data_IF_899607370400
#
_entry.id   IF_899607370400
#
_cell.length_a   1.000
_cell.length_b   1.000
_cell.length_c   1.000
_cell.angle_alpha   90.00
_cell.angle_beta   90.00
_cell.angle_gamma   90.00
#
_symmetry.space_group_name_H-M   'P 1'
#
loop_
_entity.id
_entity.type
_entity.pdbx_description
1 polymer ?
#
# COMPACT_ATOMS: atom_id res chain seq x y z
N UNK A 1 0.37 26.46 18.08
CA UNK A 1 1.26 27.44 17.29
C UNK A 1 2.67 26.92 17.16
N UNK A 2 2.77 25.41 16.06
CA UNK A 2 4.20 25.45 15.72
C UNK A 2 4.42 25.69 14.29
N UNK A 3 4.48 26.79 13.83
CA UNK A 3 5.29 26.87 12.23
C UNK A 3 6.48 26.20 12.70
N UNK A 4 6.83 24.95 12.73
CA UNK A 4 7.93 24.20 12.33
C UNK A 4 7.95 24.27 10.87
N UNK A 5 9.09 25.30 10.10
CA UNK A 5 8.83 26.08 8.85
C UNK A 5 9.44 24.63 8.12
N UNK A 6 8.66 23.45 7.87
CA UNK A 6 8.96 22.61 6.94
C UNK A 6 8.41 23.47 5.62
N UNK A 7 9.60 23.27 4.77
CA UNK A 7 10.35 23.90 3.48
C UNK A 7 9.25 22.70 2.60
N UNK A 8 7.62 22.83 2.19
CA UNK A 8 6.91 22.35 1.52
C UNK A 8 7.71 22.77 -0.27
N UNK A 9 8.13 21.85 -1.04
CA UNK A 9 8.96 22.63 -1.93
C UNK A 9 7.47 22.79 -2.74
N UNK A 10 8.07 24.56 -3.01
CA UNK A 10 7.24 24.87 -3.82
C UNK A 10 7.04 24.70 -5.42
N UNK A 11 7.23 23.76 -5.36
CA UNK A 11 7.30 23.76 -7.25
C UNK A 11 7.14 21.95 -6.73
N UNK A 12 6.26 21.36 -7.25
CA UNK A 12 6.09 20.16 -7.93
C UNK A 12 6.33 19.75 -9.37
N UNK A 13 7.08 18.56 -9.28
CA UNK A 13 7.58 18.19 -10.59
C UNK A 13 7.25 17.34 -11.19
N UNK A 14 6.01 17.34 -12.98
CA UNK A 14 5.58 16.57 -13.74
C UNK A 14 6.10 15.01 -13.45
N UNK A 15 5.42 13.92 -13.46
CA UNK A 15 5.72 13.04 -13.78
C UNK A 15 6.36 11.98 -14.97
N UNK A 16 7.49 11.69 -14.87
CA UNK A 16 8.19 11.13 -16.25
C UNK A 16 8.82 10.11 -15.99
N UNK A 17 9.68 9.31 -16.85
CA UNK A 17 10.01 8.64 -16.53
C UNK A 17 11.55 8.81 -15.14
N UNK A 18 11.92 9.63 -15.68
CA UNK A 18 13.05 10.71 -15.01
C UNK A 18 13.06 11.01 -13.28
N UNK A 19 11.22 11.50 -13.53
CA UNK A 19 11.58 11.97 -11.73
C UNK A 19 10.54 10.76 -11.30
N UNK A 20 10.14 9.39 -11.76
CA UNK A 20 9.97 8.40 -11.27
C UNK A 20 10.80 7.65 -10.55
N UNK A 21 12.19 7.67 -11.52
CA UNK A 21 13.71 7.25 -11.40
C UNK A 21 14.16 7.67 -10.13
N UNK A 22 14.23 8.96 -10.18
CA UNK A 22 14.42 9.84 -8.79
C UNK A 22 13.88 10.07 -7.55
N UNK A 23 12.43 9.97 -7.74
CA UNK A 23 11.93 9.97 -6.42
C UNK A 23 10.80 8.43 -6.19
N UNK A 24 10.09 7.93 -6.71
CA UNK A 24 9.81 6.67 -6.61
C UNK A 24 10.66 5.16 -6.42
N UNK A 25 11.83 5.05 -7.39
CA UNK A 25 12.82 4.05 -7.44
C UNK A 25 13.63 4.21 -5.65
N UNK A 26 13.91 5.05 -5.11
CA UNK A 26 14.65 4.92 -4.10
C UNK A 26 14.15 4.82 -2.96
N UNK A 27 13.03 5.01 -2.21
CA UNK A 27 12.29 4.49 -1.24
C UNK A 27 11.82 2.71 -1.48
N UNK A 28 11.59 2.50 -2.79
CA UNK A 28 11.23 1.20 -3.10
C UNK A 28 12.68 0.44 -3.15
N UNK A 29 13.69 0.83 -3.80
CA UNK A 29 14.79 -0.04 -3.13
C UNK A 29 15.29 -0.24 -1.94
N UNK A 30 14.99 0.79 -0.96
CA UNK A 30 15.68 1.08 0.44
C UNK A 30 14.33 0.26 1.32
N UNK A 31 13.31 0.05 1.20
CA UNK A 31 12.26 -0.70 1.29
C UNK A 31 12.74 -2.23 1.25
N UNK A 32 13.31 -2.39 -0.24
CA UNK A 32 13.30 -3.91 -0.09
C UNK A 32 14.86 -4.27 0.63
N UNK A 33 15.92 -3.20 0.72
CA UNK A 33 17.02 -3.59 1.75
C UNK A 33 16.57 -3.63 2.97
N UNK A 34 15.52 -2.97 3.62
CA UNK A 34 14.91 -3.34 5.11
C UNK A 34 14.55 -4.50 4.85
N UNK A 35 13.74 -4.88 4.12
CA UNK A 35 13.36 -6.34 3.98
C UNK A 35 14.46 -7.67 4.24
N UNK A 36 15.45 -7.35 3.44
CA UNK A 36 16.85 -8.19 3.27
C UNK A 36 17.21 -7.89 4.85
N UNK A 37 17.34 -6.47 5.51
CA UNK A 37 18.07 -6.61 6.79
C UNK A 37 17.44 -7.11 7.80
N UNK A 38 16.28 -7.32 8.09
CA UNK A 38 15.00 -7.34 8.72
C UNK A 38 15.00 -9.07 8.89
N UNK A 39 15.56 -10.00 7.77
CA UNK A 39 15.45 -11.36 8.09
C UNK A 39 16.99 -12.08 8.22
N UNK A 40 17.91 -10.83 8.25
CA UNK A 40 19.23 -11.18 8.48
C UNK A 40 19.80 -10.89 9.46
N UNK A 41 20.53 -11.41 10.75
CA UNK A 41 20.55 -11.69 11.83
C UNK A 41 21.83 -10.52 11.87
N UNK A 42 21.75 -9.89 13.71
CA UNK A 42 22.96 -8.78 13.65
C UNK A 42 22.57 -6.96 13.13
N UNK A 43 21.48 -7.21 12.40
CA UNK A 43 21.23 -6.06 11.89
C UNK A 43 20.66 -4.58 12.22
N UNK A 44 20.26 -5.00 13.38
CA UNK A 44 19.17 -3.80 14.11
C UNK A 44 19.52 -2.40 14.07
N UNK A 45 20.96 -2.12 14.33
CA UNK A 45 21.35 -0.58 14.31
C UNK A 45 21.07 -0.60 12.83
N UNK A 46 21.39 -0.78 11.91
CA UNK A 46 21.43 -0.42 10.41
C UNK A 46 20.09 -0.51 10.02
N UNK A 47 19.11 -1.06 10.38
CA UNK A 47 17.25 -0.89 10.73
C UNK A 47 17.07 0.24 11.03
N UNK A 48 17.38 0.78 12.09
CA UNK A 48 17.06 1.55 12.61
C UNK A 48 17.57 2.96 11.75
N UNK A 49 18.74 2.88 11.99
CA UNK A 49 19.44 4.18 11.11
C UNK A 49 19.45 3.95 9.97
N UNK A 50 18.68 3.04 8.68
CA UNK A 50 17.96 3.61 7.47
C UNK A 50 16.41 3.97 7.45
N UNK A 51 15.73 3.50 8.82
CA UNK A 51 14.51 4.29 9.05
C UNK A 51 13.99 5.43 8.42
N UNK A 52 14.79 6.35 9.05
CA UNK A 52 14.46 8.02 8.80
C UNK A 52 14.76 8.03 7.20
N UNK A 53 15.79 7.76 7.02
CA UNK A 53 15.87 8.06 5.38
C UNK A 53 14.83 7.29 4.49
N UNK A 54 14.30 5.81 5.05
CA UNK A 54 12.72 5.42 4.02
C UNK A 54 12.02 6.46 4.59
N UNK A 55 11.99 7.00 5.54
CA UNK A 55 10.38 8.03 5.24
C UNK A 55 11.02 9.73 4.87
N UNK A 56 12.17 9.66 4.95
CA UNK A 56 12.51 11.03 4.60
C UNK A 56 12.05 10.94 2.54
N UNK A 57 12.51 9.71 2.26
CA UNK A 57 12.54 9.58 0.67
C UNK A 57 10.97 9.19 0.29
N UNK A 58 10.06 8.37 0.93
CA UNK A 58 8.81 8.42 0.84
C UNK A 58 8.04 9.43 0.73
N UNK A 59 8.37 10.34 2.33
CA UNK A 59 8.16 12.29 1.89
C UNK A 59 8.09 12.85 0.69
N UNK A 60 9.45 12.72 0.41
CA UNK A 60 9.90 13.47 -1.02
C UNK A 60 9.31 12.51 -2.09
N UNK A 61 8.77 11.28 -2.35
CA UNK A 61 8.11 11.07 -3.48
C UNK A 61 6.69 11.53 -3.49
N UNK A 62 6.46 11.73 -2.19
CA UNK A 62 4.64 11.69 -2.30
C UNK A 62 4.71 13.06 -2.49
N UNK A 63 5.04 13.92 -2.36
CA UNK A 63 4.90 15.76 -1.89
C UNK A 63 6.13 16.26 -2.79
N UNK A 64 7.12 15.76 -3.89
CA UNK A 64 7.90 16.41 -4.32
C UNK A 64 7.04 16.43 -6.18
N UNK A 65 6.05 15.04 -6.18
CA UNK A 65 5.84 14.70 -7.46
C UNK A 65 4.37 15.48 -7.80
N UNK A 66 4.17 16.29 -8.80
CA UNK A 66 2.85 16.22 -9.52
C UNK A 66 2.55 15.50 -10.17
N UNK A 67 1.34 14.78 -9.90
CA UNK A 67 0.48 14.29 -10.83
C UNK A 67 -0.80 14.38 -11.02
N UNK A 68 -0.83 15.83 -10.70
CA UNK A 68 -2.53 16.40 -11.48
C UNK A 68 -2.25 16.33 -13.10
N UNK A 69 -1.36 16.68 -13.77
CA UNK A 69 -1.36 16.15 -15.37
C UNK A 69 -1.53 14.99 -15.58
N UNK A 70 -2.00 13.84 -14.78
CA UNK A 70 -2.76 12.50 -14.95
C UNK A 70 -4.09 12.17 -14.99
N UNK A 71 -4.76 13.67 -14.42
CA UNK A 71 -5.99 13.63 -13.98
C UNK A 71 -6.37 13.40 -12.65
N UNK A 72 -6.46 14.42 -11.36
CA UNK A 72 -7.02 14.71 -10.32
C UNK A 72 -6.10 14.23 -9.19
N UNK A 73 -6.48 14.95 -8.32
CA UNK A 73 -6.16 15.28 -6.79
C UNK A 73 -5.63 13.71 -6.23
N UNK A 74 -6.49 12.92 -7.32
CA UNK A 74 -6.80 11.74 -6.14
C UNK A 74 -5.05 10.74 -6.16
N UNK A 75 -4.98 10.86 -8.19
CA UNK A 75 -3.75 10.09 -8.21
C UNK A 75 -2.57 10.20 -6.72
N UNK A 76 -2.63 11.55 -6.31
CA UNK A 76 -1.84 11.75 -5.52
C UNK A 76 -1.80 11.77 -3.95
N UNK A 77 -2.93 11.28 -3.64
CA UNK A 77 -3.81 10.09 -2.33
C UNK A 77 -3.08 9.04 -2.54
N UNK A 78 -3.65 8.81 -4.26
CA UNK A 78 -3.19 6.94 -4.48
C UNK A 78 -1.39 6.55 -4.31
N UNK A 79 -0.81 7.76 -4.43
CA UNK A 79 0.66 7.14 -4.37
C UNK A 79 1.10 7.76 -2.59
N UNK A 80 0.36 8.54 -1.74
CA UNK A 80 0.67 8.76 -0.05
C UNK A 80 0.16 7.86 0.03
N UNK A 81 -0.63 6.31 -0.06
CA UNK A 81 -0.53 5.75 0.40
C UNK A 81 0.07 4.31 0.56
N UNK A 82 0.56 3.86 -0.63
CA UNK A 82 2.10 2.92 -0.63
C UNK A 82 3.11 3.46 0.14
N UNK A 83 2.93 4.70 0.14
CA UNK A 83 4.63 5.62 0.75
C UNK A 83 4.51 5.32 2.11
N UNK A 84 3.17 5.74 2.79
CA UNK A 84 2.89 5.38 3.76
C UNK A 84 3.03 3.91 4.69
N UNK A 85 2.40 3.19 3.81
CA UNK A 85 3.01 2.01 4.53
C UNK A 85 4.40 1.17 3.85
N UNK A 86 5.37 1.63 2.99
CA UNK A 86 6.68 1.59 3.05
C UNK A 86 6.97 2.14 4.53
N UNK A 87 7.03 3.16 4.84
CA UNK A 87 7.02 4.12 5.84
C UNK A 87 6.83 3.01 7.29
N UNK A 88 5.92 2.88 7.55
CA UNK A 88 5.26 1.95 8.73
C UNK A 88 5.53 0.78 8.94
N UNK A 89 5.82 0.03 7.61
CA UNK A 89 6.26 -1.41 7.39
C UNK A 89 7.70 -1.14 7.77
N UNK A 90 8.62 -0.03 7.53
CA UNK A 90 9.98 0.19 7.53
C UNK A 90 10.72 0.55 8.95
N UNK A 91 9.14 1.76 9.98
CA UNK A 91 9.12 1.38 11.23
C UNK A 91 9.22 0.25 11.56
N UNK A 92 8.14 -0.78 11.67
CA UNK A 92 8.00 -1.92 12.38
C UNK A 92 9.29 -2.77 12.05
N UNK A 93 9.75 -2.83 10.87
CA UNK A 93 11.38 -3.69 10.64
C UNK A 93 11.95 -3.29 11.21
N UNK A 94 12.42 -2.04 12.01
CA UNK A 94 13.59 -0.98 12.88
C UNK A 94 12.92 -0.93 13.80
N UNK A 95 12.35 -1.30 14.77
CA UNK A 95 11.92 -1.90 16.19
C UNK A 95 11.85 -2.84 16.32
N UNK A 96 11.39 -4.49 15.45
CA UNK A 96 11.42 -5.71 15.85
C UNK A 96 13.00 -5.75 16.41
N UNK A 97 13.17 -6.73 17.62
CA UNK A 97 14.16 -7.46 18.08
C UNK A 97 15.35 -8.39 17.02
N UNK A 98 14.21 -9.50 16.76
CA UNK A 98 14.84 -11.06 16.34
C UNK A 98 14.25 -10.47 14.62
N UNK A 99 14.80 -11.48 14.25
CA UNK A 99 15.07 -11.54 12.85
C UNK A 99 13.84 -12.57 12.61
N UNK A 100 13.37 -11.86 11.15
CA UNK A 100 12.17 -12.96 11.09
C UNK A 100 12.03 -13.55 10.46
N UNK A 101 11.41 -14.75 10.82
CA UNK A 101 11.38 -15.67 10.50
C UNK A 101 10.31 -16.51 9.70
N UNK A 102 10.77 -16.71 8.23
CA UNK A 102 9.78 -17.82 7.75
C UNK A 102 9.39 -18.93 7.95
N UNK A 103 8.51 -19.20 8.67
CA UNK A 103 7.79 -21.28 8.93
C UNK A 103 7.20 -21.12 7.83
N UNK A 104 6.36 -21.12 6.51
CA UNK A 104 6.10 -21.42 5.81
C UNK A 104 6.99 -21.96 4.50
N UNK A 105 7.86 -22.95 4.31
CA UNK A 105 8.68 -23.25 3.19
C UNK A 105 8.05 -23.92 2.14
N UNK A 106 7.67 -23.92 0.90
CA UNK A 106 7.37 -25.37 -0.02
C UNK A 106 8.43 -26.62 0.28
N UNK A 107 7.96 -27.41 0.35
CA UNK A 107 8.97 -29.06 0.52
C UNK A 107 9.49 -28.90 -0.72
N UNK A 108 11.21 -29.07 -0.73
CA UNK A 108 12.06 -28.89 -2.08
C UNK A 108 12.34 -27.13 -2.07
N UNK A 109 11.99 -26.42 -1.24
CA UNK A 109 12.34 -24.56 -1.41
C UNK A 109 13.62 -24.66 -1.29
N UNK A 110 14.88 -23.96 -1.71
CA UNK A 110 16.25 -23.67 -1.26
C UNK A 110 16.05 -22.33 -0.42
N UNK A 111 16.62 -22.08 0.84
CA UNK A 111 16.79 -20.71 1.47
C UNK A 111 17.11 -20.10 0.53
N UNK A 112 16.22 -18.74 0.39
CA UNK A 112 17.48 -17.18 -0.80
C UNK A 112 16.30 -16.26 0.30
N UNK A 113 17.50 -15.17 0.75
CA UNK A 113 17.07 -14.16 1.00
C UNK A 113 16.74 -13.48 0.63
N UNK A 114 16.89 -13.46 -0.93
CA UNK A 114 16.60 -12.54 -1.51
C UNK A 114 14.72 -12.63 -2.15
N UNK A 115 14.30 -14.01 -1.96
CA UNK A 115 13.33 -14.64 -2.37
C UNK A 115 12.06 -14.54 -0.98
N UNK A 116 12.89 -14.43 0.24
CA UNK A 116 12.58 -13.92 1.19
C UNK A 116 12.33 -12.50 1.68
N UNK A 117 12.95 -11.86 1.20
CA UNK A 117 12.74 -10.40 1.31
C UNK A 117 11.64 -9.58 0.49
N UNK A 118 11.81 -10.49 -1.06
CA UNK A 118 10.50 -10.42 -1.89
C UNK A 118 9.65 -11.14 -1.80
N UNK A 119 9.31 -11.84 -1.31
CA UNK A 119 7.68 -11.76 -0.12
C UNK A 119 7.57 -10.99 0.64
N UNK A 120 8.26 -10.31 1.53
CA UNK A 120 8.20 -10.01 2.70
C UNK A 120 7.21 -8.26 2.19
N UNK A 121 8.53 -8.20 1.18
CA UNK A 121 7.87 -6.69 0.50
C UNK A 121 6.48 -6.68 -0.14
N UNK A 122 6.23 -7.66 -0.32
CA UNK A 122 4.77 -7.79 -1.33
C UNK A 122 3.73 -8.83 -0.47
N UNK A 123 4.23 -9.30 0.75
CA UNK A 123 3.13 -9.88 1.66
C UNK A 123 2.57 -8.97 2.54
N UNK A 124 2.22 -8.09 2.68
CA UNK A 124 1.48 -7.28 3.47
C UNK A 124 0.84 -8.09 4.88
N UNK A 125 0.05 -8.45 4.60
CA UNK A 125 -0.44 -9.54 5.55
C UNK A 125 0.52 -10.84 6.43
N UNK A 126 1.65 -10.79 6.00
CA UNK A 126 2.78 -11.58 6.14
C UNK A 126 2.98 -13.04 6.52
N UNK A 127 1.40 -13.17 5.70
CA UNK A 127 1.19 -15.52 5.43
C UNK A 127 2.50 -15.89 5.68
N UNK A 128 2.56 -16.57 6.23
CA UNK A 128 3.71 -17.88 6.29
C UNK A 128 5.33 -17.36 6.89
N UNK A 129 5.11 -15.89 7.71
CA UNK A 129 5.78 -15.01 8.55
C UNK A 129 5.43 -15.78 10.23
N UNK A 130 6.20 -15.48 10.89
CA UNK A 130 6.75 -15.96 12.32
C UNK A 130 5.58 -14.87 12.95
N UNK A 131 5.70 -13.84 12.90
CA UNK A 131 4.51 -12.46 13.25
C UNK A 131 2.79 -12.93 12.92
N UNK A 132 3.07 -13.65 11.80
CA UNK A 132 1.29 -14.10 11.71
C UNK A 132 1.43 -15.81 12.26
N UNK A 133 2.26 -15.96 13.08
CA UNK A 133 1.83 -17.13 14.06
C UNK A 133 0.32 -17.37 14.32
N UNK A 134 -0.47 -18.49 14.43
CA UNK A 134 -1.81 -18.53 14.96
C UNK A 134 -3.29 -17.67 14.66
N UNK A 135 -2.28 -17.07 13.71
CA UNK A 135 -3.83 -16.03 12.96
C UNK A 135 -4.32 -16.67 12.20
N UNK A 136 -5.75 -16.56 12.47
CA UNK A 136 -6.87 -17.66 11.63
C UNK A 136 -6.86 -17.22 10.06
N UNK A 137 -6.42 -18.10 9.23
CA UNK A 137 -6.26 -17.73 7.92
C UNK A 137 -7.94 -18.38 7.39
N UNK A 138 -8.82 -17.63 7.17
CA UNK A 138 -10.06 -18.28 6.12
C UNK A 138 -9.65 -19.20 4.93
N UNK A 139 -10.48 -20.29 5.22
CA UNK A 139 -10.17 -21.09 4.27
C UNK A 139 -10.36 -20.80 2.89
N UNK A 140 -9.59 -20.99 1.62
CA UNK A 140 -10.11 -20.15 0.65
C UNK A 140 -11.20 -21.01 -0.32
N UNK A 141 -12.23 -20.24 -0.92
CA UNK A 141 -12.95 -20.24 -1.47
C UNK A 141 -12.98 -20.39 -2.97
N UNK A 142 -12.02 -20.18 -3.31
CA UNK A 142 -12.08 -19.90 -4.76
C UNK A 142 -11.96 -21.27 -5.25
N UNK A 143 -11.57 -21.49 -6.58
CA UNK A 143 -11.70 -23.06 -7.43
C UNK A 143 -10.17 -23.35 -7.18
N UNK A 144 -10.34 -24.28 -7.31
CA UNK A 144 -8.72 -25.25 -7.17
C UNK A 144 -8.12 -25.49 -8.23
N UNK A 145 -9.23 -25.69 -9.32
CA UNK A 145 -8.56 -25.76 -10.71
C UNK A 145 -8.13 -24.74 -11.20
N UNK A 146 -7.05 -24.41 -11.93
CA UNK A 146 -6.12 -23.10 -12.85
C UNK A 146 -7.29 -22.09 -13.59
N UNK A 147 -8.07 -22.52 -14.17
CA UNK A 147 -8.97 -21.87 -15.28
C UNK A 147 -9.94 -21.11 -14.90
N UNK A 148 -10.93 -22.16 -13.81
CA UNK A 148 -11.59 -21.72 -12.77
C UNK A 148 -10.87 -20.48 -11.61
N UNK A 149 -9.92 -20.70 -11.07
CA UNK A 149 -8.87 -20.21 -10.20
C UNK A 149 -9.15 -18.53 -10.97
N UNK A 150 -8.42 -18.17 -12.58
CA UNK A 150 -7.69 -17.31 -13.21
C UNK A 150 -9.37 -16.80 -13.61
N UNK A 151 -10.31 -17.27 -13.98
CA UNK A 151 -11.21 -16.65 -14.08
C UNK A 151 -12.03 -15.54 -13.16
N UNK A 152 -11.83 -16.38 -11.82
CA UNK A 152 -12.86 -15.65 -10.48
C UNK A 152 -11.83 -14.93 -10.52
N UNK A 153 -10.33 -14.49 -10.75
CA UNK A 153 -9.74 -13.69 -10.06
C UNK A 153 -9.77 -12.28 -11.32
N UNK A 154 -10.44 -12.95 -12.63
CA UNK A 154 -10.29 -11.70 -13.24
C UNK A 154 -11.44 -11.34 -13.12
N UNK A 155 -12.53 -11.59 -13.03
CA UNK A 155 -13.71 -11.32 -12.57
C UNK A 155 -13.66 -10.64 -11.26
N UNK A 156 -13.37 -11.26 -10.39
CA UNK A 156 -13.05 -10.35 -8.82
C UNK A 156 -12.65 -9.15 -9.17
N UNK A 157 -11.25 -8.65 -10.09
CA UNK A 157 -10.20 -7.85 -10.22
C UNK A 157 -11.44 -6.72 -10.54
N UNK A 158 -12.05 -7.21 -11.69
CA UNK A 158 -12.85 -6.23 -12.95
C UNK A 158 -14.06 -5.90 -12.00
N UNK A 159 -14.65 -6.16 -10.61
CA UNK A 159 -15.73 -5.83 -9.65
C UNK A 159 -15.26 -4.99 -9.14
N UNK A 160 -13.95 -5.47 -8.08
CA UNK A 160 -13.02 -4.41 -7.36
C UNK A 160 -12.40 -3.21 -8.40
N UNK A 161 -12.70 -3.19 -9.32
CA UNK A 161 -11.89 -1.95 -10.17
C UNK A 161 -13.34 -0.93 -10.42
N UNK A 162 -14.58 -1.57 -10.78
CA UNK A 162 -15.62 -1.09 -10.84
C UNK A 162 -16.21 -0.02 -9.92
N UNK A 163 -15.77 -0.79 -8.29
CA UNK A 163 -16.48 -0.45 -7.53
C UNK A 163 -15.46 0.78 -7.10
N UNK A 164 -14.24 0.35 -6.52
CA UNK A 164 -13.13 1.23 -6.78
C UNK A 164 -13.35 3.16 -7.41
N UNK A 165 -13.58 2.52 -8.77
CA UNK A 165 -14.11 4.10 -10.16
C UNK A 165 -15.48 4.45 -9.18
N UNK A 166 -16.42 3.48 -8.75
CA UNK A 166 -17.92 4.21 -8.43
C UNK A 166 -17.65 5.22 -6.86
N UNK A 167 -16.88 4.55 -5.86
CA UNK A 167 -17.05 5.09 -4.84
C UNK A 167 -15.97 5.88 -4.23
N UNK A 168 -14.82 6.32 -5.14
CA UNK A 168 -14.17 7.28 -5.62
C UNK A 168 -15.18 8.47 -6.22
N UNK A 169 -15.61 8.32 -7.35
CA UNK A 169 -16.77 9.54 -7.83
C UNK A 169 -17.48 9.56 -6.99
N UNK A 170 -18.16 8.88 -6.40
CA UNK A 170 -19.64 9.14 -5.25
C UNK A 170 -18.65 9.54 -4.23
N UNK A 171 -17.55 9.50 -3.20
CA UNK A 171 -16.57 10.18 -2.27
C UNK A 171 -16.76 11.72 -2.89
N UNK A 172 -15.89 12.04 -4.36
CA UNK A 172 -15.45 13.22 -4.74
C UNK A 172 -17.22 14.34 -4.69
N UNK A 173 -18.33 13.53 -5.15
CA UNK A 173 -19.40 14.29 -5.47
C UNK A 173 -20.62 14.36 -3.77
N UNK A 174 -20.08 13.43 -3.16
CA UNK A 174 -20.15 13.70 -1.44
C UNK A 174 -19.66 14.63 -0.46
N UNK A 175 -18.01 15.04 -1.23
CA UNK A 175 -17.33 15.36 -0.63
C UNK A 175 -17.27 17.48 -0.02
N UNK A 176 -17.18 17.54 1.14
CA UNK A 176 -17.19 19.21 1.22
C UNK A 176 -16.18 19.72 0.38
N UNK A 177 -16.06 21.12 0.33
CA UNK A 177 -14.91 21.45 -0.49
C UNK A 177 -13.78 21.78 0.19
N UNK A 178 -12.63 21.54 -0.59
CA UNK A 178 -11.27 20.98 -0.10
C UNK A 178 -11.01 19.72 0.38
N UNK A 179 -11.39 18.86 0.42
CA UNK A 179 -11.51 17.08 0.86
C UNK A 179 -11.04 16.79 -0.43
N UNK A 180 -9.26 16.32 -0.01
CA UNK A 180 -8.27 16.06 -1.28
C UNK A 180 -7.58 16.82 -1.65
N UNK A 181 -7.58 17.99 -1.67
CA UNK A 181 -6.79 19.22 -1.53
C UNK A 181 -5.30 19.44 -0.75
N UNK A 182 -4.35 19.55 -1.12
CA UNK A 182 -3.40 19.77 -0.62
C UNK A 182 -3.15 20.31 0.73
N UNK A 183 -3.66 21.03 1.03
CA UNK A 183 -4.23 21.50 2.28
C UNK A 183 -4.64 20.94 3.66
N UNK A 184 -5.76 19.65 2.89
CA UNK A 184 -6.49 18.66 3.40
C UNK A 184 -7.89 19.62 4.27
N UNK A 185 -8.80 18.84 3.67
CA UNK A 185 -9.78 19.21 4.51
C UNK A 185 -10.31 18.26 5.42
N UNK A 186 -11.48 18.89 6.17
CA UNK A 186 -12.72 18.17 7.18
C UNK A 186 -13.58 17.68 6.45
N UNK A 187 -13.91 16.17 6.46
CA UNK A 187 -15.09 15.17 6.15
C UNK A 187 -16.38 15.86 7.10
N UNK A 188 -16.21 16.77 8.07
CA UNK A 188 -17.56 17.38 8.46
C UNK A 188 -17.96 18.99 7.69
N UNK A 189 -18.70 18.51 7.22
CA UNK A 189 -19.19 19.87 6.87
C UNK A 189 -19.77 21.09 7.42
N UNK A 190 -18.96 22.53 8.19
CA UNK A 190 -19.69 22.99 9.03
C UNK A 190 -21.20 23.73 8.77
N UNK A 191 -21.73 23.48 7.68
CA UNK A 191 -22.98 24.21 6.95
C UNK A 191 -24.29 23.59 7.33
N UNK A 192 -23.84 22.40 7.58
CA UNK A 192 -25.09 21.29 8.04
C UNK A 192 -25.39 21.17 9.44
N UNK A 193 -26.61 21.33 9.63
CA UNK A 193 -27.01 20.63 11.16
C UNK A 193 -26.34 19.97 11.90
N UNK A 194 -25.94 19.75 12.87
CA UNK A 194 -25.12 19.03 13.51
C UNK A 194 -25.54 17.49 13.37
N UNK A 195 -26.72 17.09 13.07
CA UNK A 195 -27.35 15.29 12.86
C UNK A 195 -26.82 15.01 11.23
N UNK A 196 -27.28 15.78 10.44
CA UNK A 196 -27.15 15.38 8.61
C UNK A 196 -25.42 15.64 8.76
N UNK A 197 -24.85 16.47 9.37
CA UNK A 197 -23.21 16.72 8.86
C UNK A 197 -22.56 15.15 9.65
N UNK A 198 -23.03 15.16 10.70
CA UNK A 198 -22.32 13.19 11.07
C UNK A 198 -22.96 12.06 10.33
N UNK A 199 -23.79 12.33 9.90
CA UNK A 199 -24.73 11.02 8.87
C UNK A 199 -23.76 11.53 7.48
N UNK A 200 -23.94 12.40 7.11
CA UNK A 200 -22.82 13.07 5.66
C UNK A 200 -21.30 12.11 5.80
N UNK A 201 -20.44 12.75 6.78
CA UNK A 201 -19.55 12.25 7.08
C UNK A 201 -18.78 10.37 7.85
N UNK A 202 -19.99 10.17 8.11
CA UNK A 202 -20.34 8.89 7.89
C UNK A 202 -20.23 7.79 6.75
N UNK A 203 -20.95 8.48 6.11
CA UNK A 203 -21.32 8.17 4.54
C UNK A 203 -19.77 7.93 4.11
N UNK A 204 -19.31 9.44 3.98
CA UNK A 204 -17.80 9.27 3.12
C UNK A 204 -16.75 8.50 3.50
N UNK A 205 -17.00 8.19 5.34
CA UNK A 205 -16.23 7.06 5.87
C UNK A 205 -16.28 5.50 5.48
N UNK A 206 -17.72 5.21 5.36
CA UNK A 206 -17.56 4.12 4.49
C UNK A 206 -17.32 4.00 3.23
N UNK A 207 -17.50 5.35 2.16
CA UNK A 207 -17.41 4.85 1.28
C UNK A 207 -15.95 4.98 0.89
N UNK A 208 -14.98 5.63 1.47
CA UNK A 208 -13.57 5.80 1.75
C UNK A 208 -12.85 4.21 1.80
N UNK A 209 -13.60 3.85 3.44
CA UNK A 209 -13.15 2.31 3.90
C UNK A 209 -13.16 1.60 2.62
N UNK A 210 -14.52 1.33 1.77
CA UNK A 210 -15.03 0.35 0.72
C UNK A 210 -14.12 0.33 -0.85
N UNK A 211 -13.69 2.13 -0.98
CA UNK A 211 -12.56 2.33 -1.95
C UNK A 211 -11.07 1.60 -1.78
N UNK A 212 -10.60 2.27 -0.60
CA UNK A 212 -9.69 1.74 -0.27
C UNK A 212 -9.47 -0.03 0.30
N UNK A 213 -10.87 -0.81 0.56
CA UNK A 213 -10.74 -1.90 0.18
C UNK A 213 -10.72 -2.56 -1.32
N UNK A 214 -11.18 -2.19 -1.86
CA UNK A 214 -11.82 -2.51 -3.42
C UNK A 214 -10.28 -2.49 -3.77
N UNK A 215 -9.04 -1.44 -3.55
CA UNK A 215 -7.97 -0.66 -4.32
C UNK A 215 -7.29 -2.16 -4.04
N UNK A 216 -7.10 -2.29 -2.29
CA UNK A 216 -6.59 -3.70 -2.08
C UNK A 216 -6.04 -5.13 -2.93
N UNK A 217 -7.98 -5.17 -2.96
CA UNK A 217 -8.17 -6.26 -3.17
C UNK A 217 -8.00 -6.22 -4.61
N UNK A 218 -7.85 -5.55 -5.14
CA UNK A 218 -7.89 -5.93 -6.51
C UNK A 218 -6.59 -5.55 -7.65
N UNK A 219 -5.66 -4.85 -7.03
CA UNK A 219 -4.08 -4.98 -6.76
C UNK A 219 -3.98 -6.34 -6.02
N UNK A 220 -4.38 -6.83 -4.76
CA UNK A 220 -3.69 -8.45 -4.38
C UNK A 220 -4.11 -9.41 -6.19
N UNK A 221 -5.51 -9.32 -6.55
CA UNK A 221 -6.08 -10.08 -7.37
C UNK A 221 -4.94 -10.04 -8.94
N UNK A 222 -4.41 -8.42 -9.14
CA UNK A 222 -3.52 -8.26 -10.12
C UNK A 222 -2.28 -8.99 -10.04
N UNK A 223 -1.89 -9.29 -8.62
CA UNK A 223 -0.08 -9.81 -8.31
C UNK A 223 -1.03 -11.37 -8.63
N UNK A 224 -1.70 -11.57 -8.24
CA UNK A 224 -2.13 -13.60 -7.69
C UNK A 224 -2.30 -14.08 -9.55
N UNK A 225 -2.56 -12.94 -10.29
CA UNK A 225 -2.58 -12.77 -11.73
C UNK A 225 -1.41 -13.45 -12.65
N UNK A 226 -0.13 -12.48 -12.16
CA UNK A 226 1.17 -12.47 -12.28
C UNK A 226 1.74 -13.50 -12.35
N UNK A 227 1.71 -13.83 -10.75
CA UNK A 227 2.17 -15.29 -10.08
C UNK A 227 1.57 -16.33 -10.37
N UNK A 228 0.35 -16.73 -11.42
CA UNK A 228 -0.47 -17.80 -11.52
C UNK A 228 -0.55 -17.76 -12.92
N UNK A 229 -0.49 -16.83 -13.90
CA UNK A 229 0.20 -17.14 -15.70
C UNK A 229 1.61 -16.98 -15.96
N UNK A 230 2.08 -15.83 -14.94
CA UNK A 230 3.40 -15.82 -15.74
C UNK A 230 4.55 -16.57 -14.85
N UNK A 231 4.64 -16.67 -13.16
CA UNK A 231 5.43 -16.91 -12.83
C UNK A 231 5.05 -18.92 -12.77
N UNK A 232 3.65 -19.21 -13.20
CA UNK A 232 3.56 -20.91 -13.29
C UNK A 232 3.12 -20.95 -11.47
N UNK A 233 2.45 -19.94 -10.57
CA UNK A 233 2.38 -20.48 -9.18
C UNK A 233 1.03 -21.32 -9.09
N UNK A 234 0.97 -22.42 -8.62
CA UNK A 234 0.02 -23.09 -8.13
C UNK A 234 -1.15 -21.74 -7.61
N UNK A 235 -2.25 -22.55 -8.08
CA UNK A 235 -3.32 -21.19 -7.23
C UNK A 235 -3.89 -21.97 -6.20
N UNK A 236 -3.30 -22.91 -5.21
CA UNK A 236 -3.34 -22.85 -3.97
C UNK A 236 -2.32 -22.02 -3.11
N UNK A 237 -1.18 -21.32 -3.47
CA UNK A 237 -0.59 -20.89 -2.84
C UNK A 237 -0.47 -19.64 -2.63
#
# INVERSE_FOLDING_TARGET
>A
MWDAGIIVPTTKVPVSVATFVSYILPPLLLYFTMAVLVITPQTRALRVACWPIVALLAWRATFGLDMTPINSEEIQVELAIPMLVIVTRALYWGLVKEPLVRHLRPVNSTPSTLMDAFDLVSNLRGYGWDWSRGLYVPRDTRPSDRIGFVSHVILSAVVHAFLVSTFSRALQSFSPVGLGSFVGGSIFDETLPFHVRYFRSSIICIMGGTAAYSSLQMNHDLGTLVGVLFLGQDPAQ
#
